data_IF_276911589971
#
_entry.id   IF_276911589971
#
_cell.length_a   1.000
_cell.length_b   1.000
_cell.length_c   1.000
_cell.angle_alpha   90.00
_cell.angle_beta   90.00
_cell.angle_gamma   90.00
#
_symmetry.space_group_name_H-M   'P 1'
#
loop_
_entity.id
_entity.type
_entity.pdbx_description
1 polymer ?
#
# COMPACT_ATOMS: atom_id res chain seq x y z
N UNK A 1 -2.32 25.37 23.85
CA UNK A 1 -1.10 26.24 22.36
C UNK A 1 -2.04 26.10 20.93
N UNK A 2 -1.95 27.03 20.68
CA UNK A 2 -2.23 27.33 19.03
C UNK A 2 -1.28 26.96 17.73
N UNK A 3 -1.19 26.29 17.02
CA UNK A 3 -0.83 25.74 16.17
C UNK A 3 -0.75 27.08 15.08
N UNK A 4 0.38 27.26 14.05
CA UNK A 4 0.46 27.67 13.34
C UNK A 4 -0.73 27.30 12.55
N UNK A 5 -0.66 28.41 11.14
CA UNK A 5 -1.82 27.63 10.02
C UNK A 5 -1.02 26.55 9.42
N UNK A 6 -1.46 25.44 9.69
CA UNK A 6 -0.80 24.00 8.89
C UNK A 6 -1.91 23.60 8.19
N UNK A 7 -1.97 22.30 7.67
CA UNK A 7 -3.05 21.18 7.35
C UNK A 7 -2.07 19.80 7.70
N UNK A 8 -3.22 19.07 7.24
CA UNK A 8 -3.04 17.47 7.51
C UNK A 8 -3.17 16.92 6.42
N UNK A 9 -2.89 15.70 6.40
CA UNK A 9 -3.26 14.47 5.46
C UNK A 9 -4.37 14.44 5.46
N UNK A 10 -5.77 14.17 4.80
CA UNK A 10 -6.63 14.23 4.98
C UNK A 10 -6.98 12.80 4.19
N UNK A 11 -6.38 12.11 3.34
CA UNK A 11 -6.36 10.84 2.59
C UNK A 11 -5.64 10.86 1.64
N UNK A 12 -4.76 9.38 1.09
CA UNK A 12 -4.23 9.15 0.08
C UNK A 12 -4.62 9.15 -0.95
N UNK A 13 -4.84 9.39 -2.74
CA UNK A 13 -5.24 9.47 -3.33
C UNK A 13 -4.58 8.47 -4.65
N UNK A 14 -5.02 7.36 -5.09
CA UNK A 14 -4.30 6.91 -5.80
C UNK A 14 -5.03 6.44 -7.25
N UNK A 15 -4.46 7.00 -8.02
CA UNK A 15 -5.02 7.02 -9.61
C UNK A 15 -5.47 6.11 -10.09
N UNK A 16 -6.08 5.41 -10.80
CA UNK A 16 -6.09 3.49 -11.15
C UNK A 16 -7.66 4.46 -12.32
N UNK A 17 -7.51 2.65 -12.79
CA UNK A 17 -8.31 2.33 -14.33
C UNK A 17 -9.52 1.67 -14.24
N UNK A 18 -9.19 1.08 -13.05
CA UNK A 18 -10.90 0.26 -12.23
C UNK A 18 -10.54 0.93 -10.50
N UNK A 19 -11.42 1.22 -10.14
CA UNK A 19 -11.35 1.87 -8.73
C UNK A 19 -11.70 0.69 -8.08
N UNK A 20 -13.18 0.25 -8.36
CA UNK A 20 -13.45 -0.94 -7.55
C UNK A 20 -12.34 -2.27 -7.31
N UNK A 21 -12.24 -2.88 -8.22
CA UNK A 21 -11.17 -3.74 -8.46
C UNK A 21 -10.09 -3.91 -7.53
N UNK A 22 -9.24 -2.58 -7.89
CA UNK A 22 -7.78 -1.96 -7.36
C UNK A 22 -8.38 -2.05 -5.60
N UNK A 23 -9.17 -1.20 -5.09
CA UNK A 23 -9.29 -0.84 -3.94
C UNK A 23 -9.68 -2.47 -3.32
N UNK A 24 -10.39 -3.32 -3.73
CA UNK A 24 -11.03 -4.94 -3.55
C UNK A 24 -9.01 -5.79 -3.75
N UNK A 25 -8.45 -5.42 -4.29
CA UNK A 25 -6.86 -5.78 -4.08
C UNK A 25 -6.24 -5.29 -2.65
N UNK A 26 -6.54 -4.11 -2.47
CA UNK A 26 -5.47 -3.65 -1.72
C UNK A 26 -6.41 -3.83 -0.19
N UNK A 27 -7.57 -3.88 0.37
CA UNK A 27 -8.53 -4.45 1.58
C UNK A 27 -7.46 -5.26 1.87
N UNK A 28 -7.04 -6.45 1.62
CA UNK A 28 -6.48 -7.62 2.17
C UNK A 28 -5.12 -7.16 2.71
N UNK A 29 -4.67 -6.47 1.60
CA UNK A 29 -3.06 -6.04 1.78
C UNK A 29 -3.14 -5.25 3.10
N UNK A 30 -4.17 -4.35 2.94
CA UNK A 30 -3.64 -3.29 4.02
C UNK A 30 -4.59 -3.68 5.53
N UNK A 31 -5.29 -4.29 5.58
CA UNK A 31 -6.40 -4.82 6.48
C UNK A 31 -7.15 -3.84 6.45
N UNK A 32 -7.72 -3.01 5.94
CA UNK A 32 -8.33 -2.02 5.41
C UNK A 32 -10.18 -2.37 4.77
N UNK A 33 -11.42 -1.59 5.04
CA UNK A 33 -12.37 -1.64 5.28
C UNK A 33 -13.28 -0.58 4.31
N UNK A 34 -14.24 -1.32 4.22
CA UNK A 34 -14.76 0.13 3.41
C UNK A 34 -15.77 0.76 4.33
N UNK A 35 -16.02 2.39 3.84
CA UNK A 35 -16.22 3.19 5.04
C UNK A 35 -17.71 2.74 5.20
N UNK A 36 -18.20 2.60 6.47
CA UNK A 36 -19.32 2.46 6.69
C UNK A 36 -20.63 3.32 6.40
N UNK A 37 -21.75 2.49 5.54
CA UNK A 37 -22.58 3.41 5.08
C UNK A 37 -22.29 3.94 3.71
N UNK A 38 -21.13 3.31 2.75
CA UNK A 38 -20.78 3.56 2.11
C UNK A 38 -20.10 2.61 1.12
N UNK A 39 -20.26 1.19 0.57
CA UNK A 39 -19.73 0.70 0.49
C UNK A 39 -19.20 0.81 -0.98
N UNK A 40 -18.17 -0.19 -0.91
CA UNK A 40 -17.70 -0.09 -2.69
C UNK A 40 -18.52 -1.26 -3.45
N UNK A 41 -18.79 -0.97 -4.47
CA UNK A 41 -19.37 -1.50 -5.40
C UNK A 41 -18.96 -1.68 -6.88
N UNK A 42 -19.26 -2.71 -7.31
CA UNK A 42 -18.45 -2.53 -8.99
C UNK A 42 -19.15 -1.48 -9.51
N UNK A 43 -18.14 -0.94 -10.29
CA UNK A 43 -18.61 0.55 -11.10
C UNK A 43 -18.85 1.91 -10.69
N UNK A 44 -18.09 1.76 -9.64
CA UNK A 44 -17.84 3.13 -9.04
C UNK A 44 -16.48 3.08 -9.44
N UNK A 45 -17.05 4.94 -9.54
CA UNK A 45 -15.68 5.54 -10.18
C UNK A 45 -14.51 6.19 -9.00
N UNK A 46 -15.02 5.88 -7.77
CA UNK A 46 -14.34 6.49 -6.58
C UNK A 46 -14.68 5.40 -5.77
N UNK A 47 -13.66 4.76 -4.90
CA UNK A 47 -13.92 4.12 -4.23
C UNK A 47 -12.31 4.23 -2.85
N UNK A 48 -13.15 4.16 -1.66
CA UNK A 48 -12.54 4.71 -0.82
C UNK A 48 -12.49 3.43 0.40
N UNK A 49 -11.46 3.44 1.12
CA UNK A 49 -11.13 2.33 1.65
C UNK A 49 -10.13 2.81 3.45
N UNK A 50 -10.54 2.30 4.45
CA UNK A 50 -10.15 3.01 5.64
C UNK A 50 -9.88 1.90 6.36
N UNK A 51 -8.68 2.33 7.27
CA UNK A 51 -7.86 1.49 8.68
C UNK A 51 -9.05 1.54 9.31
N UNK A 52 -9.39 0.30 9.92
CA UNK A 52 -10.11 0.83 11.38
C UNK A 52 -9.54 0.83 12.69
N UNK A 53 -8.66 0.87 12.66
CA UNK A 53 -7.79 1.31 14.02
C UNK A 53 -7.08 2.83 14.27
N UNK A 54 -6.65 3.44 12.85
CA UNK A 54 -5.76 4.71 12.74
C UNK A 54 -6.92 5.64 12.05
N UNK A 55 -7.74 5.28 11.31
CA UNK A 55 -9.20 5.76 10.45
C UNK A 55 -8.32 6.29 9.16
N UNK A 56 -7.14 6.30 8.75
CA UNK A 56 -6.10 6.73 7.62
C UNK A 56 -7.08 6.20 6.19
N UNK A 57 -7.32 6.76 5.47
CA UNK A 57 -7.88 6.52 4.63
C UNK A 57 -6.86 6.71 2.63
N UNK A 58 -7.26 5.53 1.92
CA UNK A 58 -6.95 6.06 0.73
C UNK A 58 -8.19 5.93 -0.35
N UNK A 59 -8.27 6.56 -0.96
CA UNK A 59 -9.42 6.53 -2.11
C UNK A 59 -8.91 6.72 -3.12
N UNK A 60 -9.05 5.37 -4.05
CA UNK A 60 -9.21 4.63 -5.58
C UNK A 60 -9.94 5.38 -6.30
N UNK A 61 -9.12 6.13 -7.01
CA UNK A 61 -10.23 6.89 -8.34
C UNK A 61 -9.89 6.99 -9.75
N UNK A 62 -10.93 6.82 -11.04
CA UNK A 62 -10.18 6.48 -12.23
C UNK A 62 -10.42 7.71 -12.43
N UNK A 63 -9.08 7.09 -13.46
CA UNK A 63 -8.42 8.18 -14.62
C UNK A 63 -8.55 7.56 -16.27
N UNK A 64 -8.23 8.45 -17.34
CA UNK A 64 -8.11 7.38 -18.25
C UNK A 64 -6.75 7.07 -18.57
N UNK A 65 -5.58 8.21 -18.13
CA UNK A 65 -4.56 7.76 -18.12
C UNK A 65 -3.71 6.54 -17.47
N UNK A 66 -3.22 5.64 -18.40
CA UNK A 66 -2.27 4.55 -17.84
C UNK A 66 -0.95 4.97 -17.14
N UNK A 67 -0.64 4.00 -16.40
CA UNK A 67 0.60 3.77 -15.48
C UNK A 67 1.94 4.02 -15.88
N UNK A 68 2.22 4.59 -16.89
CA UNK A 68 3.61 4.58 -17.84
C UNK A 68 4.59 4.79 -16.94
N UNK A 69 5.24 5.86 -16.04
CA UNK A 69 6.58 6.05 -15.22
C UNK A 69 6.12 5.59 -14.03
N UNK A 70 7.33 5.52 -12.94
CA UNK A 70 7.82 4.75 -11.55
C UNK A 70 6.97 5.75 -11.04
N UNK A 71 5.63 5.54 -10.00
CA UNK A 71 5.50 6.75 -8.84
C UNK A 71 6.73 7.31 -8.48
N UNK A 72 6.01 8.53 -8.20
CA UNK A 72 7.40 9.58 -7.27
C UNK A 72 7.07 9.06 -6.15
N UNK A 73 5.39 8.99 -5.29
CA UNK A 73 5.46 8.44 -3.98
C UNK A 73 5.12 7.26 -3.77
N UNK A 74 5.40 6.49 -3.05
CA UNK A 74 4.62 5.06 -3.10
C UNK A 74 4.70 4.75 -1.52
N UNK A 75 4.01 3.37 -0.99
CA UNK A 75 3.82 3.09 -0.03
C UNK A 75 5.03 2.05 0.28
N UNK A 76 5.70 2.43 1.72
CA UNK A 76 6.26 1.64 2.69
C UNK A 76 5.84 0.43 3.17
N UNK A 77 5.45 -0.68 3.20
CA UNK A 77 4.55 -1.58 3.84
C UNK A 77 5.34 -2.28 4.84
N UNK A 78 5.22 -2.08 5.93
CA UNK A 78 5.45 -3.50 7.00
C UNK A 78 4.99 -4.08 7.68
N UNK A 79 4.95 -5.68 7.86
CA UNK A 79 4.59 -6.37 8.00
C UNK A 79 4.11 -5.99 9.51
N UNK A 80 2.43 -6.81 9.88
CA UNK A 80 2.36 -6.85 10.94
C UNK A 80 2.43 -8.08 11.99
N UNK A 81 3.06 -9.50 10.96
CA UNK A 81 3.27 -10.78 11.48
C UNK A 81 4.09 -11.50 10.89
N UNK A 82 4.91 -11.83 11.08
CA UNK A 82 5.93 -12.87 10.41
C UNK A 82 7.27 -11.62 9.73
N UNK A 83 7.40 -12.45 9.01
CA UNK A 83 8.49 -11.48 8.40
C UNK A 83 8.60 -10.83 7.19
N UNK A 84 9.43 -10.28 6.40
CA UNK A 84 9.67 -9.32 5.42
C UNK A 84 9.47 -10.37 4.24
N UNK A 85 10.21 -11.40 4.26
CA UNK A 85 9.91 -12.50 3.23
C UNK A 85 8.91 -13.53 2.81
N UNK A 86 8.24 -13.73 4.13
CA UNK A 86 6.82 -14.03 4.47
C UNK A 86 5.85 -13.81 4.14
N UNK A 87 5.85 -12.01 4.09
CA UNK A 87 4.87 -11.01 3.49
C UNK A 87 5.20 -11.14 1.85
N UNK A 88 6.45 -11.33 1.63
CA UNK A 88 6.65 -10.88 0.25
C UNK A 88 5.89 -12.41 -0.63
N UNK A 89 6.16 -13.08 -0.23
CA UNK A 89 5.74 -14.43 -0.54
C UNK A 89 4.25 -14.07 -0.47
N UNK A 90 3.32 -13.95 0.46
CA UNK A 90 1.77 -13.56 -0.15
C UNK A 90 1.69 -12.38 -0.57
N UNK A 91 2.31 -11.58 -1.10
CA UNK A 91 1.74 -10.80 -2.03
C UNK A 91 1.96 -11.14 -3.30
N UNK A 92 2.99 -12.13 -3.68
CA UNK A 92 3.51 -12.39 -4.82
C UNK A 92 2.04 -13.52 -4.97
N UNK A 93 1.69 -13.79 -3.94
CA UNK A 93 0.42 -15.16 -4.27
C UNK A 93 -1.06 -14.29 -4.61
N UNK A 94 -1.00 -12.79 -3.95
CA UNK A 94 -2.15 -12.21 -3.98
C UNK A 94 -2.46 -11.87 -5.36
N UNK A 95 -0.88 -11.96 -6.12
CA UNK A 95 -0.97 -10.88 -7.74
C UNK A 95 -0.09 -9.61 -7.64
N UNK A 96 0.87 -9.75 -6.61
CA UNK A 96 1.60 -8.67 -7.12
C UNK A 96 3.05 -9.00 -7.78
N UNK A 97 3.71 -8.25 -8.13
CA UNK A 97 4.63 -8.27 -9.58
C UNK A 97 6.11 -7.64 -8.52
N UNK A 98 6.80 -8.78 -8.57
CA UNK A 98 8.38 -7.77 -8.14
C UNK A 98 9.08 -7.10 -9.11
N UNK A 99 9.29 -5.67 -9.01
CA UNK A 99 9.95 -5.02 -9.48
C UNK A 99 11.64 -4.70 -9.29
N UNK A 100 11.85 -4.56 -8.34
CA UNK A 100 13.62 -4.83 -7.91
C UNK A 100 13.56 -5.27 -6.40
N UNK A 101 15.00 -6.41 -6.16
CA UNK A 101 14.95 -6.78 -5.10
C UNK A 101 16.23 -6.06 -4.42
N UNK A 102 16.06 -5.43 -3.31
CA UNK A 102 17.13 -4.92 -2.80
C UNK A 102 17.47 -5.27 -1.19
N UNK A 103 16.99 -6.16 -1.29
CA UNK A 103 17.39 -7.11 0.51
C UNK A 103 18.66 -7.55 0.19
N UNK A 104 19.34 -7.29 1.59
CA UNK A 104 20.69 -7.20 1.85
C UNK A 104 21.59 -6.95 1.17
N UNK A 105 21.24 -5.39 0.44
CA UNK A 105 21.90 -4.40 -0.09
C UNK A 105 22.85 -3.31 1.16
N UNK A 106 22.19 -3.38 2.43
CA UNK A 106 23.40 -2.78 3.55
C UNK A 106 23.76 -3.31 4.34
N UNK A 107 23.81 -4.58 4.12
CA UNK A 107 23.99 -6.12 4.85
C UNK A 107 23.07 -6.77 4.80
N UNK A 108 23.50 -8.11 5.96
CA UNK A 108 22.26 -9.34 5.87
C UNK A 108 21.52 -8.56 6.49
N UNK A 109 20.19 -9.33 6.11
CA UNK A 109 18.84 -8.97 6.78
C UNK A 109 18.46 -7.50 6.30
N UNK A 110 19.00 -7.24 5.95
CA UNK A 110 18.88 -5.60 5.81
C UNK A 110 18.02 -5.50 3.89
N UNK A 111 17.64 -4.23 3.72
CA UNK A 111 16.98 -3.82 2.71
C UNK A 111 15.41 -3.98 2.40
N UNK A 112 14.58 -3.95 1.22
CA UNK A 112 13.38 -3.83 0.91
C UNK A 112 13.17 -4.45 -0.64
N UNK A 113 12.23 -5.08 -1.01
CA UNK A 113 11.34 -5.08 -2.19
C UNK A 113 10.51 -4.51 -2.74
N UNK A 114 10.89 -3.58 -4.23
CA UNK A 114 10.25 -3.21 -4.80
C UNK A 114 8.92 -4.47 -5.41
N UNK A 115 7.74 -3.59 -5.48
CA UNK A 115 6.47 -4.50 -5.85
C UNK A 115 5.71 -3.63 -6.64
N UNK A 116 4.48 -4.12 -7.73
CA UNK A 116 4.27 -3.36 -8.10
C UNK A 116 2.49 -3.47 -7.62
N UNK A 117 1.47 -3.01 -7.98
CA UNK A 117 0.17 -3.74 -7.64
C UNK A 117 -0.64 -4.19 -9.12
N UNK A 118 -1.48 -4.65 -9.09
CA UNK A 118 -1.99 -5.44 -10.66
C UNK A 118 -2.28 -4.08 -11.55
N UNK A 119 -2.48 -2.68 -11.04
CA UNK A 119 -2.24 -1.71 -12.22
C UNK A 119 -0.86 -1.47 -12.58
N UNK A 120 -0.13 -1.75 -11.87
CA UNK A 120 1.55 -1.24 -11.97
C UNK A 120 2.13 -0.43 -11.39
N UNK A 121 1.34 0.47 -10.24
CA UNK A 121 1.42 1.12 -8.90
C UNK A 121 2.74 0.40 -7.95
N UNK A 122 4.46 0.76 -7.86
CA UNK A 122 4.76 0.55 -6.89
C UNK A 122 4.54 0.99 -5.74
N UNK A 123 4.73 -0.19 -4.98
CA UNK A 123 5.00 0.11 -3.64
C UNK A 123 6.40 -1.06 -2.84
N UNK A 124 6.92 -0.65 -1.42
CA UNK A 124 7.80 -1.40 -0.99
C UNK A 124 7.28 -2.45 0.50
N UNK A 125 7.80 -3.61 -0.14
CA UNK A 125 8.19 -4.49 1.75
C UNK A 125 9.29 -4.20 2.42
N UNK A 126 9.25 -3.86 3.21
CA UNK A 126 10.09 -3.44 4.32
C UNK A 126 10.00 -4.65 5.48
N UNK A 127 10.99 -4.32 6.54
CA UNK A 127 11.26 -5.66 7.18
C UNK A 127 10.17 -5.50 8.40
N UNK A 128 9.67 -6.49 9.46
CA UNK A 128 8.73 -6.29 10.07
C UNK A 128 9.57 -5.72 11.39
N UNK A 129 8.86 -5.29 12.34
CA UNK A 129 9.27 -4.23 13.92
C UNK A 129 10.70 -5.58 14.17
N UNK A 130 9.87 -6.81 14.67
CA UNK A 130 10.38 -7.78 15.15
C UNK A 130 11.58 -8.02 14.72
N UNK A 131 11.77 -8.34 13.05
CA UNK A 131 12.91 -8.08 12.36
C UNK A 131 13.89 -7.12 12.99
N UNK A 132 13.33 -6.04 12.88
CA UNK A 132 14.51 -5.19 13.14
C UNK A 132 14.97 -5.10 14.75
N UNK A 133 14.15 -4.79 15.51
CA UNK A 133 14.68 -5.81 17.42
C UNK A 133 15.89 -6.59 17.05
N UNK A 134 15.69 -7.60 16.30
CA UNK A 134 16.61 -8.84 16.18
C UNK A 134 17.95 -8.76 15.92
N UNK A 135 17.74 -7.53 14.66
CA UNK A 135 19.15 -7.12 14.00
C UNK A 135 20.04 -6.37 14.64
N UNK A 136 19.51 -5.50 15.55
CA UNK A 136 20.50 -4.23 16.51
C UNK A 136 20.92 -4.55 17.39
#
# INVERSE_FOLDING_TARGET
MLRPMTSFVSHTTVDCRNAYELSEWWKPVLGYVDIEGDPNLPGHEECMIRDPETGHQVLFIEVEDAKIVKNRIHFDLRPREGSRDDELARLLAHGATEVADHRGKYGPGTGWVTLADPEGNEFCIVRSEAEMSASS
#
